data_IF_481974023739
#
_entry.id   IF_481974023739
#
_cell.length_a   1.000
_cell.length_b   1.000
_cell.length_c   1.000
_cell.angle_alpha   90.00
_cell.angle_beta   90.00
_cell.angle_gamma   90.00
#
_symmetry.space_group_name_H-M   'P 1'
#
loop_
_entity.id
_entity.type
_entity.pdbx_description
1 polymer ?
#
# COMPACT_ATOMS: atom_id res chain seq x y z
N UNK A 1 -18.39 -16.11 20.81
CA UNK A 1 -17.24 -16.60 21.60
C UNK A 1 -16.18 -15.70 21.49
N UNK A 2 -15.47 -14.86 20.39
CA UNK A 2 -14.42 -13.99 20.10
C UNK A 2 -14.11 -12.67 21.36
N UNK A 3 -15.52 -12.13 21.90
CA UNK A 3 -15.60 -11.03 22.65
C UNK A 3 -15.10 -11.36 24.13
N UNK A 4 -15.13 -12.60 24.90
CA UNK A 4 -15.06 -13.10 26.32
C UNK A 4 -13.42 -12.95 26.34
N UNK A 5 -12.36 -13.87 25.62
CA UNK A 5 -11.24 -14.14 25.85
C UNK A 5 -10.35 -12.95 25.56
N UNK A 6 -10.57 -12.25 24.36
CA UNK A 6 -9.79 -10.96 24.14
C UNK A 6 -9.74 -9.53 24.79
N UNK A 7 -10.82 -9.15 25.37
CA UNK A 7 -11.69 -8.18 25.64
C UNK A 7 -10.35 -7.45 26.67
N UNK A 8 -9.53 -8.03 27.54
CA UNK A 8 -8.59 -7.62 28.67
C UNK A 8 -7.49 -7.02 27.90
N UNK A 9 -7.14 -7.99 26.72
CA UNK A 9 -6.09 -7.43 26.01
C UNK A 9 -6.12 -6.08 24.77
N UNK A 10 -7.02 -6.18 24.45
CA UNK A 10 -8.38 -5.44 23.54
C UNK A 10 -8.54 -3.71 24.33
N UNK A 11 -9.02 -4.07 25.31
CA UNK A 11 -8.55 -3.04 26.48
C UNK A 11 -7.44 -2.20 26.57
N UNK A 12 -6.63 -3.42 26.97
CA UNK A 12 -5.12 -2.59 27.13
C UNK A 12 -4.58 -1.90 26.07
N UNK A 13 -4.71 -2.50 24.98
CA UNK A 13 -4.07 -2.07 23.28
C UNK A 13 -4.95 -0.42 23.04
N UNK A 14 -6.19 -0.57 23.75
CA UNK A 14 -7.01 1.19 23.13
C UNK A 14 -6.50 1.97 24.27
N UNK A 15 -6.55 1.54 25.27
CA UNK A 15 -6.05 2.19 26.35
C UNK A 15 -4.58 2.90 26.03
N UNK A 16 -4.03 2.29 25.44
CA UNK A 16 -2.56 2.98 25.09
C UNK A 16 -2.41 3.40 23.99
N UNK A 17 -3.33 3.02 22.71
CA UNK A 17 -3.34 4.04 21.60
C UNK A 17 -4.24 5.33 21.93
N UNK A 18 -4.84 5.37 22.93
CA UNK A 18 -5.95 6.37 23.71
C UNK A 18 -5.06 7.56 24.49
N UNK A 19 -3.79 6.81 24.78
CA UNK A 19 -2.43 7.23 25.84
C UNK A 19 -1.47 8.05 24.76
N UNK A 20 -0.75 7.12 23.96
CA UNK A 20 -0.34 7.76 22.87
C UNK A 20 -0.56 8.90 22.04
N UNK A 21 -1.93 9.13 21.95
CA UNK A 21 -2.81 10.46 21.21
C UNK A 21 -2.91 11.47 22.35
N UNK A 22 -2.60 10.83 24.13
CA UNK A 22 -3.09 11.95 24.56
C UNK A 22 -1.48 12.41 25.38
N UNK A 23 0.09 11.83 25.02
CA UNK A 23 1.17 12.06 25.92
C UNK A 23 1.87 13.06 25.27
N UNK A 24 1.28 13.45 24.77
CA UNK A 24 1.73 15.50 24.31
C UNK A 24 2.61 14.56 22.79
N UNK A 25 2.76 13.59 22.31
CA UNK A 25 3.04 13.53 20.34
C UNK A 25 1.35 13.63 20.07
N UNK A 26 1.55 14.73 18.93
CA UNK A 26 -0.06 15.30 18.60
C UNK A 26 -0.94 14.11 17.95
N UNK A 27 -0.35 13.08 17.60
CA UNK A 27 -0.56 12.18 16.69
C UNK A 27 0.17 10.50 16.79
N UNK A 28 -0.24 9.21 16.21
CA UNK A 28 -0.17 8.24 16.43
C UNK A 28 1.35 7.87 14.96
N UNK A 29 2.48 7.46 15.63
CA UNK A 29 3.54 7.37 14.75
C UNK A 29 3.37 6.44 13.66
N UNK A 30 3.93 6.22 12.21
CA UNK A 30 3.75 5.75 10.90
C UNK A 30 4.28 3.96 12.25
N UNK A 31 5.54 3.85 12.79
CA UNK A 31 6.16 2.82 13.48
C UNK A 31 4.55 2.37 14.28
N UNK A 32 4.35 2.86 15.36
CA UNK A 32 3.42 2.85 15.95
C UNK A 32 1.83 2.24 15.53
N UNK A 33 1.38 2.60 14.21
CA UNK A 33 0.29 2.26 13.55
C UNK A 33 0.63 0.56 13.01
N UNK A 34 1.61 0.24 12.61
CA UNK A 34 2.54 -1.15 12.07
C UNK A 34 2.73 -1.73 13.62
N UNK A 35 2.90 -1.54 14.22
CA UNK A 35 3.01 -2.59 15.69
C UNK A 35 1.96 -2.39 16.17
N UNK A 36 0.57 -2.12 16.40
CA UNK A 36 -0.73 -2.23 16.91
C UNK A 36 -1.36 -2.86 15.88
N UNK A 37 -0.98 -2.94 14.43
CA UNK A 37 -1.66 -4.04 13.53
C UNK A 37 -1.69 -5.34 14.06
N UNK A 38 -0.14 -5.49 14.30
CA UNK A 38 0.47 -6.86 13.93
C UNK A 38 0.21 -7.35 15.69
N UNK A 39 0.43 -6.53 16.76
CA UNK A 39 -0.46 -7.00 18.17
C UNK A 39 -1.91 -7.23 18.19
N UNK A 40 -2.89 -6.17 17.17
CA UNK A 40 -3.67 -6.42 17.16
C UNK A 40 -4.34 -8.15 17.16
N UNK A 41 -3.82 -8.63 15.32
CA UNK A 41 -3.74 -9.79 14.93
C UNK A 41 -3.26 -10.99 15.25
N UNK A 42 -2.28 -10.64 15.99
CA UNK A 42 -1.68 -11.87 17.17
C UNK A 42 -2.87 -12.07 18.37
N UNK A 43 -3.35 -10.92 18.96
CA UNK A 43 -4.61 -11.26 20.12
C UNK A 43 -6.41 -12.24 19.06
N UNK A 44 -6.14 -12.00 17.59
CA UNK A 44 -6.92 -13.12 17.00
C UNK A 44 -6.14 -14.22 16.39
N UNK A 45 -5.02 -14.96 16.91
CA UNK A 45 -4.33 -16.08 16.76
C UNK A 45 -3.62 -15.96 15.21
N UNK A 46 -3.63 -15.05 14.92
CA UNK A 46 -2.87 -14.81 14.25
C UNK A 46 -1.00 -15.18 14.13
N UNK A 47 -0.09 -15.82 13.47
CA UNK A 47 1.50 -15.75 13.62
C UNK A 47 2.09 -14.49 12.85
N UNK A 48 2.84 -13.69 13.92
CA UNK A 48 3.60 -12.88 12.72
C UNK A 48 4.66 -13.75 11.69
N UNK A 49 4.41 -13.46 10.67
CA UNK A 49 5.65 -13.61 9.86
C UNK A 49 6.50 -12.42 9.59
N UNK A 50 7.78 -12.48 9.61
CA UNK A 50 8.52 -11.75 8.28
C UNK A 50 8.34 -11.19 7.06
N UNK A 51 8.39 -9.98 6.45
CA UNK A 51 8.15 -9.71 5.13
C UNK A 51 9.23 -10.25 5.12
N UNK A 52 8.59 -11.08 2.95
CA UNK A 52 9.93 -11.44 2.60
C UNK A 52 10.34 -10.55 1.61
N UNK A 53 11.70 -11.16 0.77
CA UNK A 53 12.21 -9.76 -0.54
C UNK A 53 11.58 -9.42 -0.89
N UNK A 54 11.72 -7.93 -1.18
CA UNK A 54 10.71 -7.57 -2.45
C UNK A 54 11.16 -8.28 -3.59
N UNK A 55 12.81 -8.71 -3.93
CA UNK A 55 12.84 -10.12 -5.02
C UNK A 55 12.17 -11.20 -5.04
N UNK A 56 11.00 -11.08 -5.69
CA UNK A 56 10.31 -12.91 -5.75
C UNK A 56 11.19 -14.37 -5.47
N UNK A 57 10.36 -15.27 -5.15
CA UNK A 57 11.42 -16.54 -5.64
C UNK A 57 11.51 -16.88 -6.74
N UNK A 58 12.97 -16.98 -6.78
CA UNK A 58 13.40 -17.26 -8.19
C UNK A 58 12.50 -18.76 -9.14
N UNK A 59 11.30 -19.38 -8.76
CA UNK A 59 10.77 -20.34 -8.75
C UNK A 59 9.28 -19.52 -9.58
N UNK A 60 8.93 -18.10 -8.68
CA UNK A 60 8.14 -17.26 -9.59
C UNK A 60 8.71 -15.94 -10.37
N UNK A 61 8.30 -16.43 -12.09
CA UNK A 61 8.96 -16.10 -12.82
C UNK A 61 7.61 -15.17 -13.19
N UNK A 62 6.40 -15.07 -12.52
CA UNK A 62 5.34 -13.88 -13.12
C UNK A 62 5.54 -12.83 -12.48
N UNK A 63 6.99 -12.41 -12.02
CA UNK A 63 6.61 -11.07 -11.23
C UNK A 63 7.95 -10.59 -10.90
N UNK A 64 8.57 -9.47 -11.35
CA UNK A 64 9.72 -8.52 -11.46
C UNK A 64 9.52 -8.17 -9.93
N UNK A 65 9.05 -7.63 -8.96
CA UNK A 65 8.88 -7.38 -7.40
C UNK A 65 8.09 -8.06 -6.90
N UNK A 66 8.09 -8.38 -5.40
CA UNK A 66 6.75 -8.58 -4.79
C UNK A 66 5.90 -7.29 -4.60
N UNK A 67 5.13 -7.96 -4.94
CA UNK A 67 4.07 -6.29 -5.18
C UNK A 67 3.00 -6.30 -4.07
N UNK A 68 2.88 -7.25 -3.24
CA UNK A 68 2.04 -7.51 -1.99
C UNK A 68 2.25 -8.48 -1.18
N UNK A 69 1.56 -8.25 0.05
CA UNK A 69 2.03 -9.62 1.03
C UNK A 69 1.41 -11.24 0.72
N UNK A 70 0.71 -11.50 -0.07
CA UNK A 70 0.33 -12.53 -0.10
C UNK A 70 1.14 -13.38 -0.99
N UNK A 71 2.54 -12.28 -1.83
CA UNK A 71 3.39 -13.29 -2.65
C UNK A 71 4.24 -14.82 -2.26
N UNK A 72 4.33 -14.42 -0.34
CA UNK A 72 5.26 -15.60 -0.04
C UNK A 72 4.14 -16.73 0.55
N UNK A 73 2.83 -16.32 0.40
CA UNK A 73 1.93 -17.35 0.38
C UNK A 73 1.26 -18.25 -0.67
N UNK A 74 1.28 -17.73 -2.06
CA UNK A 74 1.21 -18.52 -3.31
C UNK A 74 0.87 -19.65 -3.26
N UNK A 75 1.71 -20.55 -2.59
CA UNK A 75 1.82 -21.78 -2.68
C UNK A 75 0.86 -22.36 -1.67
N UNK A 76 0.79 -21.94 -0.57
CA UNK A 76 -0.52 -21.92 -0.03
C UNK A 76 -2.32 -21.71 -0.09
N UNK A 77 -1.57 -20.59 -0.89
CA UNK A 77 -3.15 -20.16 -1.49
C UNK A 77 -4.00 -20.94 -3.02
N UNK A 78 -2.84 -21.68 -3.47
CA UNK A 78 -2.89 -22.67 -4.48
C UNK A 78 -3.01 -24.12 -3.60
N UNK A 79 -3.32 -24.35 -2.44
CA UNK A 79 -3.26 -25.70 -1.70
C UNK A 79 -2.24 -26.32 -1.64
N UNK A 80 -0.90 -25.83 -2.30
CA UNK A 80 0.10 -26.56 -2.65
C UNK A 80 0.84 -27.20 -1.19
N UNK A 81 1.96 -27.79 -0.75
CA UNK A 81 2.58 -28.60 0.55
C UNK A 81 4.00 -27.50 0.26
N UNK A 82 3.69 -26.65 0.71
CA UNK A 82 5.06 -25.70 1.15
C UNK A 82 5.49 -25.92 2.61
N UNK A 83 6.27 -26.81 2.59
CA UNK A 83 6.50 -27.08 4.37
C UNK A 83 6.72 -26.22 5.24
N UNK A 84 7.15 -25.40 4.47
CA UNK A 84 7.65 -24.06 5.19
C UNK A 84 6.36 -23.42 6.23
N UNK A 85 5.31 -23.07 5.28
CA UNK A 85 4.53 -22.55 6.17
C UNK A 85 2.98 -23.62 6.31
N UNK A 86 3.08 -24.76 6.35
CA UNK A 86 1.93 -25.57 6.22
C UNK A 86 1.36 -26.18 7.45
N UNK A 87 2.13 -25.16 8.49
CA UNK A 87 1.43 -25.06 10.07
C UNK A 87 0.91 -23.91 9.96
N UNK A 88 0.87 -22.97 8.93
CA UNK A 88 -0.02 -21.56 9.76
C UNK A 88 -2.05 -21.86 9.00
N UNK A 89 -2.63 -21.79 9.78
CA UNK A 89 -3.71 -21.38 9.67
C UNK A 89 -4.23 -19.74 9.41
N UNK A 90 -3.71 -18.55 9.88
CA UNK A 90 -3.80 -17.30 10.09
C UNK A 90 -2.56 -16.80 10.02
N UNK A 91 -1.85 -15.81 9.10
CA UNK A 91 -1.16 -15.29 9.26
C UNK A 91 -0.86 -13.25 9.54
N UNK A 92 -0.23 -13.06 10.44
CA UNK A 92 -0.25 -11.22 10.24
C UNK A 92 1.03 -10.60 9.67
N UNK A 93 1.47 -9.68 8.71
CA UNK A 93 2.74 -9.13 8.42
C UNK A 93 2.39 -7.54 8.10
N UNK A 94 3.76 -6.96 7.74
CA UNK A 94 3.94 -6.20 6.81
C UNK A 94 4.96 -6.14 5.69
N UNK A 95 4.67 -6.50 4.74
CA UNK A 95 5.11 -6.48 3.64
C UNK A 95 6.00 -5.57 2.89
N UNK A 96 6.90 -4.89 2.56
CA UNK A 96 8.01 -4.75 1.61
C UNK A 96 7.54 -4.59 0.40
N UNK A 97 6.35 -3.78 -0.70
CA UNK A 97 6.12 -4.33 -1.71
C UNK A 97 6.90 -2.88 -3.09
N UNK A 98 7.25 -3.72 -4.01
CA UNK A 98 7.62 -2.69 -5.03
C UNK A 98 6.68 -2.65 -6.48
N UNK A 99 6.08 -1.56 -6.71
CA UNK A 99 4.95 -1.46 -7.77
C UNK A 99 5.60 -1.05 -9.14
N UNK A 100 6.97 -1.34 -9.48
CA UNK A 100 7.65 -0.86 -10.93
C UNK A 100 7.46 -1.91 -11.86
N UNK A 101 6.70 -1.70 -13.13
CA UNK A 101 6.46 -2.55 -13.89
C UNK A 101 5.79 -3.70 -13.20
N UNK A 102 5.29 -4.39 -14.90
CA UNK A 102 3.87 -5.75 -14.82
C UNK A 102 2.91 -4.77 -14.48
N UNK A 103 1.76 -5.86 -14.58
CA UNK A 103 0.40 -5.46 -14.26
C UNK A 103 0.13 -4.15 -13.20
N UNK A 104 0.68 -4.50 -12.34
CA UNK A 104 0.46 -3.46 -10.69
C UNK A 104 2.05 -2.60 -10.65
N UNK A 105 2.16 -1.69 -11.79
CA UNK A 105 2.73 -0.35 -12.02
C UNK A 105 2.42 1.03 -11.78
N UNK A 106 2.58 1.73 -10.49
CA UNK A 106 2.05 2.63 -10.28
C UNK A 106 3.63 4.05 -10.47
N UNK A 107 4.64 3.37 -11.06
CA UNK A 107 5.59 4.71 -11.07
C UNK A 107 5.39 5.70 -12.76
N UNK A 108 4.56 5.69 -12.99
CA UNK A 108 4.44 6.76 -13.76
C UNK A 108 3.33 7.75 -12.85
N UNK A 109 3.07 7.57 -12.02
CA UNK A 109 1.63 8.00 -11.08
C UNK A 109 2.85 9.15 -9.94
N UNK A 110 3.55 8.25 -9.47
CA UNK A 110 4.28 8.47 -8.33
C UNK A 110 4.85 9.87 -8.44
N UNK A 111 4.30 11.01 -7.64
CA UNK A 111 4.73 12.47 -7.42
C UNK A 111 3.45 13.50 -7.99
N UNK A 112 2.76 12.99 -9.20
CA UNK A 112 1.88 13.58 -9.84
C UNK A 112 0.86 13.33 -8.55
N UNK A 113 0.21 12.46 -7.88
CA UNK A 113 -0.76 12.40 -6.83
C UNK A 113 0.25 13.03 -5.14
N UNK A 114 -0.55 12.41 -4.14
CA UNK A 114 -0.66 12.54 -3.01
C UNK A 114 -0.16 11.00 -2.40
N UNK A 115 -0.40 10.03 -2.92
CA UNK A 115 -0.94 8.91 -2.44
C UNK A 115 -0.21 7.42 -3.42
N UNK A 116 0.28 7.66 -4.60
CA UNK A 116 1.11 6.76 -5.11
C UNK A 116 2.41 6.58 -4.45
N UNK A 117 3.07 5.11 -4.42
CA UNK A 117 4.44 5.54 -4.32
C UNK A 117 5.21 3.80 -4.70
N UNK A 118 6.19 4.15 -5.37
CA UNK A 118 7.07 2.79 -5.84
C UNK A 118 7.05 1.61 -5.03
N UNK A 119 7.75 2.31 -4.14
CA UNK A 119 7.54 1.40 -2.63
C UNK A 119 6.76 2.06 -1.17
N UNK A 120 6.38 0.96 -0.87
CA UNK A 120 5.06 0.97 0.48
C UNK A 120 5.20 0.01 1.12
N UNK A 121 4.57 -0.01 2.48
CA UNK A 121 4.10 -1.15 3.13
C UNK A 121 3.10 -1.36 3.08
N UNK A 122 2.86 -3.04 3.01
CA UNK A 122 1.48 -3.76 3.01
C UNK A 122 1.26 -4.41 4.42
N UNK A 123 0.29 -3.72 5.48
CA UNK A 123 -0.26 -4.33 6.31
C UNK A 123 -1.31 -5.50 5.80
N UNK A 124 -0.95 -6.81 6.34
CA UNK A 124 -2.00 -7.90 5.87
C UNK A 124 -1.83 -8.48 7.04
N UNK A 125 -3.37 -9.26 6.90
CA UNK A 125 -3.63 -10.43 7.72
C UNK A 125 -4.06 -11.65 6.71
N UNK A 126 -4.01 -12.70 6.63
CA UNK A 126 -4.32 -13.68 6.23
C UNK A 126 -5.21 -15.29 6.84
N UNK A 127 -6.03 -15.31 6.02
CA UNK A 127 -6.68 -17.19 6.72
C UNK A 127 -5.96 -17.90 5.51
N UNK A 128 -6.24 -19.28 5.82
CA UNK A 128 -5.93 -20.29 5.57
C UNK A 128 -6.64 -21.53 5.28
N UNK A 129 -7.13 -22.13 4.66
CA UNK A 129 -7.87 -23.24 4.43
C UNK A 129 -9.05 -23.20 5.47
N UNK A 130 -9.86 -22.43 4.96
CA UNK A 130 -10.93 -21.62 5.45
C UNK A 130 -11.24 -21.51 7.08
N UNK A 131 -10.05 -20.94 7.49
CA UNK A 131 -9.43 -20.65 9.53
C UNK A 131 -10.54 -19.79 9.64
N UNK A 132 -11.05 -18.80 9.01
CA UNK A 132 -12.01 -17.95 9.29
C UNK A 132 -12.66 -17.06 8.17
N UNK A 133 -14.00 -16.90 8.22
CA UNK A 133 -15.26 -16.58 7.58
C UNK A 133 -15.00 -14.99 6.70
N UNK A 134 -15.78 -14.83 5.49
CA UNK A 134 -15.86 -13.50 5.30
C UNK A 134 -15.99 -12.52 6.16
N UNK A 135 -17.02 -13.26 6.86
CA UNK A 135 -17.83 -12.04 8.06
C UNK A 135 -17.05 -11.90 9.24
N UNK A 136 -15.96 -12.88 9.47
CA UNK A 136 -15.19 -12.73 10.87
C UNK A 136 -13.99 -11.75 10.21
N UNK A 137 -13.31 -11.49 8.94
CA UNK A 137 -12.27 -10.87 8.24
C UNK A 137 -13.05 -9.20 7.97
N UNK A 138 -14.22 -8.90 7.91
CA UNK A 138 -14.30 -7.70 7.65
C UNK A 138 -14.90 -7.12 8.83
N UNK A 139 -15.53 -7.98 10.31
CA UNK A 139 -15.34 -7.47 11.40
C UNK A 139 -13.87 -7.27 12.06
N UNK A 140 -12.96 -7.95 11.76
CA UNK A 140 -11.55 -7.89 12.38
C UNK A 140 -11.33 -6.70 11.59
N UNK A 141 -11.01 -6.53 10.49
CA UNK A 141 -10.88 -4.96 9.80
C UNK A 141 -11.96 -3.91 10.29
N UNK A 142 -12.88 -4.25 10.23
CA UNK A 142 -13.60 -2.67 10.95
C UNK A 142 -13.07 -2.39 12.61
N UNK A 143 -13.27 -3.35 13.54
CA UNK A 143 -13.13 -3.20 14.72
C UNK A 143 -11.87 -2.46 15.12
N UNK A 144 -10.81 -3.11 13.88
CA UNK A 144 -9.55 -2.27 13.81
C UNK A 144 -9.12 -0.47 13.76
N UNK A 145 -10.26 -0.51 12.53
CA UNK A 145 -10.37 1.07 12.42
C UNK A 145 -10.99 1.73 13.19
N UNK A 146 -12.75 1.06 13.67
CA UNK A 146 -13.38 1.67 14.66
C UNK A 146 -12.82 1.89 15.93
N UNK A 147 -12.51 0.79 16.36
CA UNK A 147 -12.58 0.49 17.96
C UNK A 147 -10.82 0.28 18.68
N UNK A 148 -10.03 0.37 17.90
CA UNK A 148 -8.80 0.18 17.94
C UNK A 148 -8.07 1.53 17.45
N UNK A 149 -8.10 1.64 16.29
CA UNK A 149 -7.50 3.47 15.81
C UNK A 149 -8.71 4.76 16.02
N UNK A 150 -9.91 4.28 16.68
CA UNK A 150 -10.72 5.32 16.73
C UNK A 150 -11.30 6.55 15.51
N UNK A 151 -10.76 5.28 13.89
CA UNK A 151 -11.47 6.22 13.08
C UNK A 151 -13.00 6.15 13.00
N UNK A 152 -13.26 7.75 12.83
CA UNK A 152 -15.24 8.01 12.69
C UNK A 152 -15.88 6.72 11.60
N UNK A 153 -16.75 6.34 12.31
CA UNK A 153 -17.29 5.29 11.02
C UNK A 153 -18.76 6.19 10.23
N UNK A 154 -18.69 7.15 10.23
CA UNK A 154 -18.90 7.93 9.50
C UNK A 154 -18.66 8.48 8.03
N UNK A 155 -17.12 8.05 8.60
CA UNK A 155 -16.14 8.41 7.18
C UNK A 155 -15.40 7.38 6.73
N UNK A 156 -16.03 6.35 6.83
CA UNK A 156 -16.03 5.24 6.56
C UNK A 156 -16.85 4.63 4.84
N UNK A 157 -16.63 3.95 3.86
CA UNK A 157 -17.31 3.46 2.57
C UNK A 157 -16.89 2.39 2.57
N UNK A 158 -17.40 1.44 2.25
CA UNK A 158 -17.38 -0.32 1.84
C UNK A 158 -17.85 -0.32 0.91
N UNK A 159 -17.14 -1.26 0.01
CA UNK A 159 -17.32 -1.60 -1.78
C UNK A 159 -17.68 -2.96 -1.19
N UNK A 160 -18.35 -3.69 -2.49
CA UNK A 160 -18.77 -5.37 -2.37
C UNK A 160 -18.65 -5.67 -4.27
N UNK A 161 -18.31 -6.40 -4.32
CA UNK A 161 -18.15 -7.24 -5.85
C UNK A 161 -20.02 -7.40 -6.42
N UNK A 162 -20.61 -6.53 -7.01
CA UNK A 162 -21.70 -6.29 -8.02
C UNK A 162 -21.62 -7.14 -8.76
N UNK A 163 -20.97 -7.95 -9.15
CA UNK A 163 -20.95 -9.04 -10.27
C UNK A 163 -20.27 -8.92 -11.42
N UNK A 164 -19.96 -9.75 -12.23
CA UNK A 164 -19.55 -9.71 -13.64
C UNK A 164 -19.94 -10.52 -14.71
N UNK A 165 -20.83 -9.86 -15.95
CA UNK A 165 -20.88 -10.85 -17.04
C UNK A 165 -19.86 -11.61 -17.74
N UNK A 166 -18.89 -10.89 -17.68
CA UNK A 166 -17.59 -11.25 -18.92
C UNK A 166 -17.06 -12.49 -17.71
N UNK A 167 -17.01 -12.21 -16.79
CA UNK A 167 -16.98 -13.87 -16.18
C UNK A 167 -17.90 -14.78 -15.42
N UNK A 168 -19.17 -14.42 -15.96
CA UNK A 168 -20.41 -15.57 -15.53
C UNK A 168 -20.60 -15.30 -14.18
N UNK A 169 -19.98 -14.28 -13.23
CA UNK A 169 -19.88 -14.54 -12.00
C UNK A 169 -20.92 -13.09 -10.90
N UNK A 170 -21.77 -14.04 -10.49
CA UNK A 170 -22.92 -12.94 -9.49
C UNK A 170 -22.62 -12.19 -8.74
N UNK A 171 -23.30 -11.20 -8.05
CA UNK A 171 -23.25 -10.28 -6.92
C UNK A 171 -22.55 -10.93 -5.51
N UNK A 172 -21.74 -10.39 -5.03
CA UNK A 172 -21.27 -10.59 -3.42
C UNK A 172 -22.55 -10.50 -2.50
N UNK A 173 -23.62 -10.53 -2.72
CA UNK A 173 -24.74 -10.34 -1.47
C UNK A 173 -24.42 -10.75 -0.52
N UNK A 174 -23.47 -11.51 -0.34
CA UNK A 174 -23.36 -12.21 0.99
C UNK A 174 -22.47 -10.98 1.70
N UNK A 175 -21.36 -10.32 1.14
CA UNK A 175 -20.39 -9.08 1.65
C UNK A 175 -21.52 -8.44 1.91
N UNK A 176 -22.26 -8.00 0.99
CA UNK A 176 -23.26 -6.81 1.34
C UNK A 176 -24.39 -6.70 2.62
N UNK A 177 -24.63 -7.96 2.88
CA UNK A 177 -25.36 -8.61 4.13
C UNK A 177 -24.56 -8.58 5.49
N UNK A 178 -23.05 -9.12 4.88
CA UNK A 178 -22.25 -8.86 6.44
C UNK A 178 -22.30 -7.61 6.64
N UNK A 179 -21.94 -6.13 5.64
CA UNK A 179 -21.81 -4.92 6.36
C UNK A 179 -22.74 -4.23 6.95
N UNK A 180 -24.20 -5.14 6.45
CA UNK A 180 -25.16 -4.51 7.28
C UNK A 180 -25.47 -4.83 8.74
N UNK A 181 -25.11 -6.33 8.96
CA UNK A 181 -24.82 -7.08 10.00
C UNK A 181 -24.14 -6.37 10.94
N UNK A 182 -22.97 -6.00 10.27
CA UNK A 182 -21.82 -5.20 11.30
C UNK A 182 -21.92 -3.70 11.64
N UNK A 183 -23.31 -3.30 11.13
CA UNK A 183 -23.96 -1.75 11.27
C UNK A 183 -23.54 -0.76 10.30
N UNK A 184 -22.85 -1.45 9.14
CA UNK A 184 -22.47 -0.18 8.06
C UNK A 184 -23.79 0.92 7.16
N UNK A 185 -24.11 2.22 7.61
CA UNK A 185 -24.93 2.36 6.79
C UNK A 185 -24.81 2.03 5.41
N UNK A 186 -26.56 1.75 5.21
CA UNK A 186 -26.65 1.06 3.95
C UNK A 186 -26.41 2.24 2.65
N UNK A 187 -26.15 3.08 2.75
CA UNK A 187 -25.61 3.96 1.76
C UNK A 187 -24.21 4.90 1.56
N UNK A 188 -23.49 3.37 2.51
CA UNK A 188 -22.05 3.56 2.46
C UNK A 188 -21.87 2.15 1.69
N UNK A 189 -22.67 1.20 1.56
CA UNK A 189 -22.40 0.00 1.05
C UNK A 189 -22.71 0.22 -0.77
N UNK A 190 -21.06 -0.24 -0.89
CA UNK A 190 -20.99 0.47 -2.54
C UNK A 190 -21.43 -0.51 -3.23
N UNK A 191 -21.57 -1.31 -4.56
CA UNK A 191 -21.31 -2.20 -5.64
C UNK A 191 -20.32 -1.66 -6.27
N UNK A 192 -19.74 -2.77 -6.88
CA UNK A 192 -18.42 -1.88 -8.05
C UNK A 192 -18.05 -3.83 -8.77
N UNK A 193 -17.68 -3.75 -9.79
CA UNK A 193 -17.44 -4.66 -10.55
C UNK A 193 -15.74 -5.01 -11.35
N UNK A 194 -15.27 -4.47 -11.80
CA UNK A 194 -13.43 -4.28 -11.77
C UNK A 194 -13.15 -4.33 -10.51
N UNK A 195 -13.30 -3.01 -9.47
CA UNK A 195 -12.38 -2.47 -8.70
C UNK A 195 -12.85 -3.71 -7.45
N UNK A 196 -13.31 -4.53 -7.40
CA UNK A 196 -13.95 -5.28 -6.77
C UNK A 196 -13.26 -7.19 -6.83
N UNK A 197 -12.94 -7.16 -7.83
CA UNK A 197 -12.40 -8.52 -8.73
C UNK A 197 -10.79 -8.41 -8.52
N UNK A 198 -9.85 -9.01 -7.13
CA UNK A 198 -8.83 -8.58 -7.13
C UNK A 198 -8.36 -9.77 -7.69
N UNK A 199 -6.84 -10.01 -8.71
CA UNK A 199 -6.27 -10.65 -9.38
C UNK A 199 -3.95 -10.66 -9.02
N UNK A 200 -3.79 -11.40 -8.65
CA UNK A 200 -2.61 -11.15 -8.44
C UNK A 200 -1.68 -10.72 -9.90
N UNK A 201 -2.12 -11.25 -10.77
CA UNK A 201 -1.34 -11.46 -11.91
C UNK A 201 -1.88 -11.70 -13.11
N UNK A 202 -1.89 -12.18 -14.03
CA UNK A 202 -2.11 -13.11 -15.69
C UNK A 202 -2.66 -13.96 -14.93
N UNK A 203 -2.21 -15.16 -14.01
CA UNK A 203 -2.55 -16.40 -13.44
C UNK A 203 -2.72 -16.06 -12.09
N UNK A 204 -3.19 -17.21 -11.46
CA UNK A 204 -3.10 -17.35 -9.73
C UNK A 204 -3.74 -17.25 -9.16
N UNK A 205 -4.36 -17.42 -7.89
CA UNK A 205 -5.77 -16.88 -7.01
C UNK A 205 -6.24 -15.70 -7.19
N UNK A 206 -7.10 -15.99 -7.33
CA UNK A 206 -8.14 -14.69 -7.57
C UNK A 206 -9.51 -14.89 -6.57
N UNK A 207 -10.31 -13.70 -6.75
CA UNK A 207 -11.89 -13.33 -6.24
C UNK A 207 -12.35 -12.40 -6.01
N UNK A 208 -13.72 -12.08 -5.80
CA UNK A 208 -14.46 -11.17 -5.10
C UNK A 208 -13.76 -10.59 -4.25
N UNK A 209 -13.78 -8.84 -3.83
CA UNK A 209 -13.32 -8.73 -2.80
C UNK A 209 -14.43 -7.31 -2.40
N UNK A 210 -13.58 -6.69 -1.10
CA UNK A 210 -14.25 -5.21 -0.20
C UNK A 210 -13.22 -4.64 -0.01
N UNK A 211 -13.30 -3.60 -0.07
CA UNK A 211 -12.50 -2.57 0.27
C UNK A 211 -12.77 -1.83 1.56
N UNK A 212 -12.24 -1.13 1.58
CA UNK A 212 -12.63 0.15 3.10
C UNK A 212 -12.13 0.76 2.57
N UNK A 213 -12.97 2.45 2.49
CA UNK A 213 -12.75 3.49 1.88
C UNK A 213 -12.87 4.82 2.84
N UNK A 214 -12.00 6.05 2.93
CA UNK A 214 -12.38 6.87 3.84
C UNK A 214 -12.39 8.00 3.40
N UNK A 215 -13.44 9.21 4.01
CA UNK A 215 -13.35 10.63 3.18
C UNK A 215 -12.51 11.29 4.22
N UNK A 216 -11.48 11.81 3.64
CA UNK A 216 -10.83 12.86 3.89
C UNK A 216 -11.37 14.30 4.38
N UNK A 217 -12.33 14.97 4.30
CA UNK A 217 -12.99 16.07 4.39
C UNK A 217 -13.76 15.92 5.53
N UNK A 218 -14.45 14.78 5.54
CA UNK A 218 -15.85 14.50 6.62
C UNK A 218 -16.54 15.93 6.37
N UNK A 219 -17.75 15.54 7.56
CA UNK A 219 -18.44 16.57 7.69
C UNK A 219 -19.54 17.13 6.47
N UNK A 220 -19.70 16.16 5.44
CA UNK A 220 -20.73 15.85 4.49
C UNK A 220 -21.60 14.75 5.02
N UNK A 221 -22.60 14.93 3.68
CA UNK A 221 -23.66 14.31 4.43
C UNK A 221 -23.56 12.76 4.08
N UNK A 222 -23.38 12.26 2.46
CA UNK A 222 -22.98 11.34 1.90
C UNK A 222 -22.08 11.29 0.57
N UNK A 223 -21.07 10.55 0.50
CA UNK A 223 -19.84 10.84 -0.11
C UNK A 223 -19.71 9.68 -1.26
N UNK A 224 -20.85 8.49 -1.20
CA UNK A 224 -20.33 7.43 -1.75
C UNK A 224 -20.18 7.36 -3.35
N UNK A 225 -21.14 8.65 -4.01
CA UNK A 225 -20.57 8.33 -5.13
C UNK A 225 -19.06 9.62 -5.70
N UNK A 226 -18.33 9.52 -4.64
CA UNK A 226 -16.91 10.00 -4.85
C UNK A 226 -15.61 8.72 -4.52
N UNK A 227 -16.48 7.51 -4.16
CA UNK A 227 -15.56 6.53 -4.19
C UNK A 227 -15.19 5.99 -4.99
N UNK A 228 -13.60 5.49 -5.03
CA UNK A 228 -12.85 5.65 -6.61
C UNK A 228 -13.31 6.09 -7.81
N UNK A 229 -13.68 8.00 -7.43
CA UNK A 229 -13.68 8.42 -8.43
C UNK A 229 -12.64 10.16 -8.04
N UNK A 230 -12.45 10.36 -6.52
CA UNK A 230 -11.92 11.27 -6.07
C UNK A 230 -10.78 11.36 -5.18
N UNK A 231 -9.66 11.80 -5.16
CA UNK A 231 -9.08 11.84 -3.97
C UNK A 231 -9.27 12.54 -3.16
N UNK A 232 -10.48 12.70 -2.42
CA UNK A 232 -10.97 13.25 -1.09
C UNK A 232 -11.78 12.01 -0.33
N UNK A 233 -11.64 10.86 -1.30
CA UNK A 233 -12.04 10.04 -0.84
C UNK A 233 -11.12 8.24 -1.33
N UNK A 234 -10.56 7.81 -0.07
CA UNK A 234 -9.42 7.18 -0.33
C UNK A 234 -9.41 5.91 -0.08
N UNK A 235 -8.84 4.83 -0.75
CA UNK A 235 -8.95 3.09 -0.38
C UNK A 235 -8.37 2.97 0.64
N UNK A 236 -8.19 2.50 2.09
CA UNK A 236 -7.31 2.22 2.95
C UNK A 236 -7.09 0.88 2.93
N UNK A 237 -8.35 -0.19 2.89
CA UNK A 237 -7.72 -1.47 3.09
C UNK A 237 -8.91 -2.41 2.39
N UNK A 238 -8.07 -3.31 1.45
CA UNK A 238 -8.86 -4.55 0.43
C UNK A 238 -8.96 -5.58 1.16
N UNK A 239 -10.04 -6.64 1.11
CA UNK A 239 -10.01 -7.74 2.00
C UNK A 239 -10.84 -8.61 0.40
N UNK A 240 -9.66 -9.40 0.44
CA UNK A 240 -9.92 -10.01 -0.85
C UNK A 240 -10.31 -11.91 -0.47
N UNK A 241 -11.40 -12.23 -1.03
CA UNK A 241 -11.89 -13.60 -0.61
C UNK A 241 -11.32 -14.47 -1.65
N UNK A 242 -10.27 -14.96 -1.60
CA UNK A 242 -10.02 -15.92 -2.60
C UNK A 242 -10.25 -17.22 -2.56
N UNK A 243 -10.74 -17.36 -3.55
CA UNK A 243 -11.87 -18.73 -4.10
C UNK A 243 -12.13 -19.20 -5.03
N UNK A 244 -10.96 -18.45 -6.26
CA UNK A 244 -11.07 -19.07 -7.79
C UNK A 244 -9.35 -18.83 -8.26
N UNK A 245 -9.50 -19.59 -8.96
CA UNK A 245 -7.77 -19.75 -9.72
C UNK A 245 -8.14 -19.50 -11.07
N UNK A 246 -7.40 -18.11 -11.81
CA UNK A 246 -7.09 -18.26 -13.16
C UNK A 246 -5.94 -18.70 -13.50
N UNK A 247 -6.58 -19.49 -14.75
CA UNK A 247 -5.25 -20.55 -15.50
C UNK A 247 -5.07 -19.24 -16.75
N UNK A 248 -3.88 -19.39 -17.20
CA UNK A 248 -3.15 -19.18 -18.21
C UNK A 248 -4.15 -19.06 -19.68
N UNK A 249 -5.53 -19.55 -19.65
CA UNK A 249 -6.23 -19.44 -20.89
C UNK A 249 -6.94 -18.50 -20.80
N UNK A 250 -7.37 -17.73 -19.19
CA UNK A 250 -7.94 -17.00 -18.96
C UNK A 250 -9.10 -18.14 -17.62
N UNK A 251 -9.75 -19.04 -17.93
CA UNK A 251 -10.51 -19.18 -17.57
C UNK A 251 -10.67 -19.69 -15.61
N UNK A 252 -11.89 -19.48 -15.27
CA UNK A 252 -11.85 -19.15 -13.54
C UNK A 252 -12.12 -20.53 -13.19
N UNK A 253 -11.69 -21.30 -12.09
CA UNK A 253 -11.82 -22.62 -11.58
C UNK A 253 -12.04 -22.29 -10.30
N UNK A 254 -12.84 -22.63 -8.94
CA UNK A 254 -13.06 -23.09 -7.92
C UNK A 254 -12.13 -23.35 -7.41
N UNK A 255 -11.28 -22.60 -5.91
CA UNK A 255 -10.27 -23.35 -4.92
C UNK A 255 -10.95 -24.33 -4.28
N UNK A 256 -10.18 -25.37 -4.02
CA UNK A 256 -10.78 -26.60 -2.91
C UNK A 256 -11.48 -26.11 -1.44
N UNK A 257 -10.62 -24.82 -0.84
CA UNK A 257 -10.67 -24.03 0.49
C UNK A 257 -11.03 -22.64 -0.21
N UNK A 258 -10.95 -21.53 0.89
CA UNK A 258 -11.55 -20.69 0.68
C UNK A 258 -10.57 -19.83 1.64
N UNK A 259 -9.59 -18.94 1.13
CA UNK A 259 -8.31 -18.09 1.75
C UNK A 259 -9.06 -16.36 2.17
N UNK A 260 -8.41 -15.91 3.16
CA UNK A 260 -8.60 -14.65 3.27
C UNK A 260 -7.89 -14.07 3.18
N UNK A 261 -7.47 -12.90 2.03
CA UNK A 261 -5.72 -11.85 1.67
C UNK A 261 -6.02 -10.41 2.05
N UNK A 262 -5.53 -9.84 3.00
CA UNK A 262 -6.26 -8.32 3.28
C UNK A 262 -4.73 -7.46 2.46
N UNK A 263 -4.70 -6.51 2.27
CA UNK A 263 -3.88 -5.68 2.35
C UNK A 263 -4.32 -3.77 2.24
N UNK A 264 -3.37 -3.29 3.36
CA UNK A 264 -3.78 -1.97 3.70
C UNK A 264 -2.37 -1.29 3.69
N UNK A 265 -2.13 0.28 2.94
CA UNK A 265 -1.30 0.85 2.76
C UNK A 265 -0.92 1.50 4.03
N UNK A 266 0.27 1.44 4.72
CA UNK A 266 0.63 1.42 6.03
C UNK A 266 0.68 3.36 5.67
N UNK A 267 1.68 3.76 4.75
CA UNK A 267 1.69 5.00 5.03
C UNK A 267 0.17 6.11 4.02
N UNK A 268 -0.90 5.01 3.57
CA UNK A 268 -1.83 5.78 3.32
C UNK A 268 -2.57 5.69 4.47
N UNK A 269 -2.42 4.75 5.56
CA UNK A 269 -3.20 4.67 7.00
C UNK A 269 -2.59 5.70 7.95
N UNK A 270 -1.15 5.89 7.53
CA UNK A 270 -1.01 6.92 8.28
C UNK A 270 -0.84 8.37 8.27
N UNK A 271 -1.08 8.67 6.67
CA UNK A 271 -1.61 9.99 6.70
C UNK A 271 -3.16 10.59 7.30
N UNK A 272 -3.85 9.52 7.33
CA UNK A 272 -4.78 9.58 8.34
C UNK A 272 -5.03 9.86 9.44
N UNK A 273 -4.06 8.93 10.11
CA UNK A 273 -4.04 9.14 11.61
C UNK A 273 -3.41 10.14 12.00
N UNK A 274 -2.62 10.91 10.74
CA UNK A 274 -1.76 11.78 11.49
C UNK A 274 -2.51 13.30 11.15
N UNK A 275 -3.84 13.03 10.48
CA UNK A 275 -4.50 13.89 9.92
C UNK A 275 -3.56 15.36 8.95
N UNK A 276 -2.45 14.62 7.73
CA UNK A 276 -1.99 15.19 6.83
C UNK A 276 -2.39 15.06 5.66
N UNK A 277 -2.45 15.86 4.41
CA UNK A 277 -3.41 15.95 3.36
C UNK A 277 -2.67 14.42 2.62
N UNK A 278 -1.68 14.70 2.46
CA UNK A 278 -0.80 13.83 1.99
C UNK A 278 0.17 12.40 2.51
N UNK A 279 0.34 11.23 1.99
CA UNK A 279 1.26 10.15 2.25
C UNK A 279 2.79 11.00 2.64
N UNK A 280 3.12 11.41 1.82
CA UNK A 280 4.54 12.40 1.64
C UNK A 280 4.58 13.28 2.73
N UNK A 281 3.43 13.64 3.55
CA UNK A 281 3.53 14.54 4.86
C UNK A 281 3.27 13.69 6.20
N UNK A 282 3.74 12.15 6.27
CA UNK A 282 3.80 11.64 7.25
C UNK A 282 4.81 11.75 7.97
N UNK A 283 5.65 11.28 9.36
CA UNK A 283 6.05 10.92 10.33
C UNK A 283 7.64 10.38 9.24
N UNK A 284 7.24 9.51 8.23
CA UNK A 284 8.67 8.17 7.61
C UNK A 284 8.90 9.19 6.43
N UNK A 285 7.74 10.36 5.94
CA UNK A 285 8.67 10.96 4.69
C UNK A 285 9.43 12.50 5.45
N UNK A 286 8.54 13.19 6.08
CA UNK A 286 8.66 14.48 6.74
C UNK A 286 10.21 14.65 6.83
N UNK A 287 11.40 13.64 7.32
CA UNK A 287 12.64 13.77 7.53
C UNK A 287 13.06 13.76 6.48
N UNK A 288 12.96 12.96 5.33
CA UNK A 288 13.29 13.06 3.97
C UNK A 288 13.34 14.12 2.95
N UNK A 289 12.01 14.67 2.83
CA UNK A 289 11.55 16.12 2.69
C UNK A 289 12.28 17.06 3.34
N UNK A 290 12.28 17.02 4.54
CA UNK A 290 13.34 18.53 5.15
C UNK A 290 14.37 18.20 5.25
N UNK A 291 15.03 16.83 4.63
CA UNK A 291 16.45 17.10 4.04
C UNK A 291 16.64 16.99 2.59
N UNK A 292 15.49 17.36 1.86
CA UNK A 292 15.75 17.73 0.01
C UNK A 292 15.59 19.04 0.43
N UNK A 293 14.77 19.83 1.36
CA UNK A 293 14.35 20.66 1.50
C UNK A 293 15.51 22.41 1.75
N UNK A 294 16.91 21.29 2.15
CA UNK A 294 17.86 22.10 3.12
C UNK A 294 18.85 22.15 1.67
N UNK A 295 19.20 21.41 1.05
CA UNK A 295 19.66 20.96 -0.36
C UNK A 295 19.48 21.85 -1.40
N UNK A 296 17.52 21.86 -1.74
CA UNK A 296 17.42 22.47 -3.11
C UNK A 296 17.62 23.88 -3.00
N UNK A 297 17.92 24.19 -4.42
CA UNK A 297 17.84 25.71 -4.71
C UNK A 297 16.47 26.32 -5.85
N UNK A 298 15.51 25.23 -5.28
CA UNK A 298 14.16 25.32 -6.00
C UNK A 298 13.13 25.83 -5.23
N UNK A 299 13.70 26.04 -3.79
CA UNK A 299 12.46 26.62 -2.31
C UNK A 299 12.44 25.52 -2.15
N UNK A 300 11.12 25.43 -0.73
CA UNK A 300 11.01 24.56 -0.15
C UNK A 300 9.82 23.41 -0.40
N UNK A 301 9.49 22.73 -0.01
CA UNK A 301 8.50 21.55 -0.31
C UNK A 301 6.81 22.36 -0.23
N UNK A 302 5.94 22.25 -1.23
CA UNK A 302 4.71 23.19 -0.71
C UNK A 302 3.24 22.02 -0.63
N UNK A 303 3.84 21.17 -0.47
CA UNK A 303 3.05 20.19 -0.73
C UNK A 303 1.20 19.97 -2.30
N UNK A 304 1.78 21.03 -3.15
CA UNK A 304 1.28 21.28 -4.25
C UNK A 304 1.25 20.23 -5.21
N UNK A 305 -0.09 19.95 -5.95
CA UNK A 305 0.11 18.48 -7.44
C UNK A 305 -0.71 19.57 -8.59
N UNK A 306 -0.49 18.65 -9.94
CA UNK A 306 -1.08 19.39 -11.21
C UNK A 306 -0.78 20.99 -11.27
N UNK A 307 -1.70 21.22 -11.99
CA UNK A 307 -1.69 22.77 -12.17
C UNK A 307 -1.26 23.81 -11.14
N UNK A 308 -1.36 23.63 -9.94
CA UNK A 308 -0.42 24.25 -8.32
C UNK A 308 0.55 23.77 -8.31
N UNK A 309 1.14 23.33 -8.70
CA UNK A 309 2.73 22.53 -8.70
C UNK A 309 3.44 23.07 -9.88
N UNK A 310 3.11 24.46 -9.97
CA UNK A 310 3.41 25.70 -11.85
C UNK A 310 4.99 25.16 -11.53
N UNK A 311 5.22 23.97 -12.35
CA UNK A 311 6.75 23.68 -12.63
C UNK A 311 7.23 22.13 -12.02
N UNK A 312 6.77 21.71 -11.57
CA UNK A 312 7.06 20.35 -11.09
C UNK A 312 8.28 20.27 -9.96
N UNK A 313 7.98 21.15 -9.02
CA UNK A 313 8.58 21.48 -8.01
C UNK A 313 8.51 20.43 -6.92
N UNK A 314 7.55 20.96 -6.34
CA UNK A 314 6.98 19.44 -5.32
C UNK A 314 6.69 18.02 -5.75
N UNK A 315 6.22 17.88 -6.92
CA UNK A 315 6.25 16.57 -7.57
C UNK A 315 7.78 16.19 -7.31
N UNK A 316 8.80 17.13 -7.34
CA UNK A 316 10.40 16.32 -7.87
C UNK A 316 10.66 16.15 -6.54
N UNK A 317 9.98 17.10 -5.36
CA UNK A 317 10.37 16.58 -3.86
C UNK A 317 9.68 14.73 -3.45
N UNK A 318 8.75 14.84 -4.06
CA UNK A 318 7.78 13.40 -3.81
C UNK A 318 8.77 12.73 -4.38
N UNK A 319 8.83 12.15 -5.81
CA UNK A 319 9.51 11.42 -6.48
C UNK A 319 11.30 10.84 -5.95
N UNK A 320 11.64 12.23 -5.55
CA UNK A 320 13.35 11.38 -5.11
C UNK A 320 12.75 10.88 -3.47
N UNK A 321 11.76 11.62 -2.69
CA UNK A 321 11.92 10.54 -1.65
C UNK A 321 11.47 9.61 -1.61
N UNK A 322 10.30 9.34 -2.46
CA UNK A 322 9.98 7.84 -2.93
C UNK A 322 10.70 7.15 -3.74
N UNK A 323 11.43 7.29 -4.67
CA UNK A 323 12.66 6.38 -5.20
C UNK A 323 13.79 6.19 -4.31
N UNK A 324 14.23 7.27 -3.34
CA UNK A 324 15.54 6.96 -2.48
C UNK A 324 14.90 5.27 -1.58
N UNK A 325 13.53 5.61 -1.09
CA UNK A 325 13.14 4.87 -0.03
C UNK A 325 13.31 3.23 -1.19
N UNK A 326 12.53 3.17 -2.47
CA UNK A 326 12.51 1.40 -3.05
C UNK A 326 13.82 1.66 -3.59
N UNK A 327 14.95 2.51 -4.07
CA UNK A 327 16.63 1.64 -4.29
C UNK A 327 16.62 1.19 -2.99
N UNK A 328 17.06 1.60 -1.89
CA UNK A 328 17.57 1.75 -0.74
C UNK A 328 17.23 0.02 -0.31
N UNK A 329 15.89 0.13 -0.70
CA UNK A 329 15.36 -1.43 0.06
C UNK A 329 15.43 -2.33 -1.09
N UNK A 330 15.37 -2.03 -2.33
CA UNK A 330 15.78 -3.10 -3.44
C UNK A 330 17.09 -3.52 -3.76
N UNK A 331 18.43 -2.59 -2.79
CA UNK A 331 19.72 -3.06 -3.14
C UNK A 331 19.92 -3.59 -2.09
N UNK A 332 19.65 -3.36 -1.10
CA UNK A 332 19.53 -4.10 1.16
C UNK A 332 18.94 -5.75 0.32
N UNK A 333 17.97 -5.93 -0.32
CA UNK A 333 17.06 -7.27 -0.80
C UNK A 333 18.54 -7.83 -1.55
N UNK A 334 19.02 -7.03 -2.13
CA UNK A 334 20.15 -7.97 -3.31
C UNK A 334 19.88 -7.47 -4.87
N UNK A 335 18.99 -6.37 -5.40
CA UNK A 335 18.83 -6.23 -6.53
C UNK A 335 19.64 -5.39 -6.95
N UNK A 336 20.30 -5.88 -8.17
CA UNK A 336 21.95 -5.00 -8.65
C UNK A 336 21.13 -4.47 -9.99
N UNK A 337 21.29 -3.11 -10.30
CA UNK A 337 21.12 -2.16 -11.13
C UNK A 337 21.42 -3.06 -12.46
N UNK A 338 21.04 -3.43 -13.33
CA UNK A 338 21.29 -3.89 -14.92
C UNK A 338 20.48 -3.47 -15.78
N UNK A 339 20.96 -4.04 -17.12
CA UNK A 339 20.14 -3.79 -18.62
C UNK A 339 18.97 -4.92 -18.86
N UNK A 340 18.43 -5.65 -17.76
CA UNK A 340 17.15 -6.42 -17.63
C UNK A 340 16.53 -6.53 -16.34
N UNK A 341 15.27 -7.19 -16.37
CA UNK A 341 13.77 -7.59 -15.44
C UNK A 341 14.23 -6.64 -14.23
N UNK A 342 14.04 -6.73 -13.26
CA UNK A 342 14.08 -6.15 -12.12
C UNK A 342 15.26 -5.43 -11.81
N UNK A 343 16.32 -5.48 -12.53
CA UNK A 343 17.74 -4.86 -12.29
C UNK A 343 17.49 -3.58 -13.33
N UNK A 344 16.75 -3.45 -14.02
CA UNK A 344 16.21 -2.54 -15.24
C UNK A 344 15.29 -1.71 -14.70
N UNK A 345 14.46 -2.03 -14.20
CA UNK A 345 13.56 -1.37 -13.26
C UNK A 345 13.98 -0.36 -12.03
N UNK A 346 15.03 -0.97 -11.14
CA UNK A 346 16.15 -0.65 -10.13
C UNK A 346 16.77 0.60 -10.80
N UNK A 347 17.39 0.11 -12.22
CA UNK A 347 18.23 1.21 -12.45
C UNK A 347 17.27 2.61 -13.03
N UNK A 348 16.20 2.45 -13.35
CA UNK A 348 15.56 3.07 -14.01
C UNK A 348 14.84 4.01 -12.60
N UNK A 349 14.25 3.43 -12.15
CA UNK A 349 13.87 4.09 -10.71
C UNK A 349 15.29 4.99 -9.88
N UNK A 350 16.66 4.75 -9.99
CA UNK A 350 17.64 5.21 -9.59
C UNK A 350 17.89 6.51 -10.71
N UNK A 351 17.74 5.83 -11.37
CA UNK A 351 18.44 7.00 -12.73
C UNK A 351 17.44 8.08 -12.42
N UNK A 352 15.89 7.74 -11.85
CA UNK A 352 14.77 9.38 -11.83
C UNK A 352 14.57 10.06 -10.74
N UNK A 353 15.26 9.02 -9.44
CA UNK A 353 15.47 9.85 -8.18
C UNK A 353 17.02 10.69 -8.69
N UNK A 354 17.81 10.49 -9.53
CA UNK A 354 19.10 11.24 -9.64
C UNK A 354 18.47 12.36 -10.52
N UNK A 355 17.70 12.23 -11.47
CA UNK A 355 17.39 13.24 -12.51
C UNK A 355 16.45 14.07 -11.39
N UNK A 356 15.39 13.61 -10.82
CA UNK A 356 14.66 14.98 -9.97
C UNK A 356 15.52 15.58 -8.71
N UNK A 357 16.74 15.13 -8.23
CA UNK A 357 17.50 15.16 -7.45
C UNK A 357 18.55 16.60 -7.94
N UNK A 358 19.20 16.22 -9.28
CA UNK A 358 19.94 17.32 -9.45
C UNK A 358 19.17 18.19 -10.00
N UNK A 359 18.03 18.25 -10.46
CA UNK A 359 17.13 19.50 -10.52
C UNK A 359 16.74 20.19 -9.82
N UNK A 360 16.11 19.64 -8.83
CA UNK A 360 16.28 20.12 -7.14
C UNK A 360 17.74 21.06 -6.73
N UNK A 361 18.71 20.27 -6.89
CA UNK A 361 20.16 20.78 -6.55
C UNK A 361 20.60 21.75 -7.55
N UNK A 362 20.29 22.26 -8.17
CA UNK A 362 21.09 23.15 -9.41
C UNK A 362 20.11 24.27 -9.75
N UNK A 363 18.42 23.60 -9.36
CA UNK A 363 17.43 25.00 -9.64
C UNK A 363 16.86 24.35 -11.16
N UNK A 364 17.43 23.71 -11.81
CA UNK A 364 17.44 23.82 -13.27
C UNK A 364 15.86 23.00 -13.41
N UNK A 365 15.03 23.29 -14.48
CA UNK A 365 13.78 22.68 -14.83
C UNK A 365 14.08 21.88 -15.90
N UNK A 366 13.42 20.34 -15.80
CA UNK A 366 14.01 19.65 -16.61
C UNK A 366 14.96 18.57 -16.75
N UNK A 367 15.10 17.43 -17.64
CA UNK A 367 16.23 16.20 -18.12
C UNK A 367 17.54 16.45 -17.95
N UNK A 368 18.04 16.69 -16.72
CA UNK A 368 19.38 15.65 -16.86
C UNK A 368 19.47 14.73 -17.68
N UNK A 369 19.82 14.48 -18.69
CA UNK A 369 20.35 13.58 -19.32
C UNK A 369 21.88 13.27 -18.61
N UNK A 370 21.98 12.35 -18.02
CA UNK A 370 23.28 11.56 -17.78
C UNK A 370 24.21 12.20 -19.15
N UNK A 371 25.38 12.87 -18.89
CA UNK A 371 26.43 12.74 -20.19
C UNK A 371 27.03 11.84 -20.49
N UNK A 372 26.77 11.04 -21.50
CA UNK A 372 27.82 10.53 -22.46
C UNK A 372 29.32 11.46 -22.82
N UNK A 373 29.57 12.57 -22.00
CA UNK A 373 30.59 13.11 -22.87
C UNK A 373 31.03 13.48 -21.16
N UNK A 374 32.24 13.05 -20.55
CA UNK A 374 33.26 13.48 -19.60
C UNK A 374 34.45 14.16 -20.60
N UNK A 375 34.39 14.85 -21.48
CA UNK A 375 35.84 14.94 -22.23
C UNK A 375 35.62 16.42 -22.82
N UNK A 376 34.53 17.18 -22.46
CA UNK A 376 34.86 18.82 -22.76
C UNK A 376 34.48 19.98 -21.68
N UNK A 377 35.00 19.94 -20.58
CA UNK A 377 36.13 21.25 -20.48
C UNK A 377 35.51 23.18 -20.11
N UNK A 378 33.78 22.30 -19.68
CA UNK A 378 33.15 23.59 -19.35
C UNK A 378 32.73 23.85 -18.04
N UNK A 379 33.70 24.54 -17.38
CA UNK A 379 34.05 25.22 -15.81
C UNK A 379 32.47 25.17 -15.51
N UNK A 380 31.49 25.53 -15.87
CA UNK A 380 30.23 25.49 -15.14
C UNK A 380 29.61 24.46 -15.04
N UNK A 381 29.99 23.18 -15.43
CA UNK A 381 29.29 22.04 -14.68
C UNK A 381 30.11 21.21 -13.98
N UNK A 382 31.11 21.84 -13.64
CA UNK A 382 31.38 20.71 -12.41
C UNK A 382 31.31 21.33 -11.15
N UNK A 383 30.62 22.50 -11.07
CA UNK A 383 30.10 22.96 -9.84
C UNK A 383 28.93 22.50 -9.28
N UNK A 384 27.87 22.42 -10.25
CA UNK A 384 26.69 21.52 -10.49
C UNK A 384 26.58 20.21 -10.18
N UNK A 385 28.02 19.70 -10.32
CA UNK A 385 27.91 17.77 -10.37
C UNK A 385 28.46 17.75 -9.00
N UNK A 386 29.08 18.70 -8.39
CA UNK A 386 29.57 18.73 -7.04
C UNK A 386 28.15 18.81 -6.20
N UNK A 387 27.86 19.72 -6.37
CA UNK A 387 26.48 19.76 -5.15
C UNK A 387 25.36 18.77 -5.60
N UNK A 388 25.37 17.96 -7.07
CA UNK A 388 24.56 16.39 -6.98
C UNK A 388 24.87 15.41 -5.76
N UNK A 389 26.07 15.48 -5.99
CA UNK A 389 26.88 14.18 -5.36
C UNK A 389 26.86 14.57 -4.04
N UNK A 390 26.36 15.49 -3.12
CA UNK A 390 25.77 15.86 -1.95
C UNK A 390 24.50 15.64 -1.53
N UNK A 391 23.49 15.07 -2.05
CA UNK A 391 21.86 14.46 -2.54
C UNK A 391 22.45 13.24 -2.12
#
# INVERSE_FOLDING_TARGET
MLATRHGYQLVRLKKRVLHQLKSGRCYMSTHDIRRNFIRFFENYDHIQVPSSSVVPSFEDRSLLFTNAGMNQFKSMLLGGTDSRWAFLKRAVSYQKCIRAGGKHNDLEDVGKDLHHQTFFEMLGNWSFNDSYSKEDACKLAWHFLTEVLSIDPDRLYVSYFGGSDKFNLPSDETCKKIWLKIGVHESHILPFASENFWEMGSTGPCGPSTEIHYDRVGGRKNVGHLVNVDDSVVELWNIVFISLLRTPNGDLHPLPSHHIDTGMGLERLASVMQNVPSNFDIDAFAPIIKHISSVSKRGTYGGKVGAEDAGGRDASYRILADHMRAVVIALADGVEPSAVDAGFHAAAVQAAAWRYGCGLATGLRGSFYYCRRLDRGDHEYRDSLANCNSI
#
